data_IF_838432004707
#
_entry.id   IF_838432004707
#
_cell.length_a   1.000
_cell.length_b   1.000
_cell.length_c   1.000
_cell.angle_alpha   90.00
_cell.angle_beta   90.00
_cell.angle_gamma   90.00
#
_symmetry.space_group_name_H-M   'P 1'
#
loop_
_entity.id
_entity.type
_entity.pdbx_description
1 polymer ?
#
# COMPACT_ATOMS: atom_id res chain seq x y z
N UNK A 1 -7.63 7.18 4.04
CA UNK A 1 -7.42 7.03 2.69
C UNK A 1 -8.39 6.61 2.18
N UNK A 2 -8.61 6.84 0.91
CA UNK A 2 -9.71 6.29 -0.29
C UNK A 2 -9.09 6.15 -1.56
N UNK A 3 -10.14 5.04 -1.75
CA UNK A 3 -10.05 4.21 -3.29
C UNK A 3 -11.25 4.54 -3.82
N UNK A 4 -10.49 4.87 -5.24
CA UNK A 4 -11.81 5.29 -6.27
C UNK A 4 -12.55 3.88 -6.37
N UNK A 5 -14.00 3.95 -5.90
CA UNK A 5 -14.87 2.97 -5.93
C UNK A 5 -15.12 2.08 -7.40
N UNK A 6 -14.68 2.95 -8.58
CA UNK A 6 -15.01 2.10 -9.41
C UNK A 6 -13.40 1.40 -9.98
N UNK A 7 -12.44 1.33 -9.43
CA UNK A 7 -11.41 0.47 -9.59
C UNK A 7 -11.67 -0.43 -8.66
N UNK A 8 -11.83 -2.01 -9.29
CA UNK A 8 -12.34 -3.10 -9.38
C UNK A 8 -11.12 -3.39 -8.24
N UNK A 9 -11.13 -4.24 -7.06
CA UNK A 9 -10.09 -4.75 -6.29
C UNK A 9 -10.56 -6.44 -5.80
N UNK A 10 -8.90 -7.14 -5.85
CA UNK A 10 -9.40 -8.26 -5.52
C UNK A 10 -8.77 -8.43 -3.54
N UNK A 11 -8.90 -8.56 -2.87
CA UNK A 11 -8.10 -8.77 -1.86
C UNK A 11 -7.39 -10.02 -1.20
N UNK A 12 -6.16 -9.43 -0.84
CA UNK A 12 -5.40 -10.79 -0.54
C UNK A 12 -5.36 -11.09 1.03
N UNK A 13 -4.94 -10.11 1.60
CA UNK A 13 -4.69 -10.05 2.89
C UNK A 13 -4.79 -9.08 4.12
N UNK A 14 -5.60 -8.99 5.22
CA UNK A 14 -5.31 -8.13 6.13
C UNK A 14 -4.93 -8.07 7.09
N UNK A 15 -4.07 -7.59 8.47
CA UNK A 15 -4.01 -7.46 9.50
C UNK A 15 -4.20 -6.34 10.31
N UNK A 16 -5.25 -6.18 11.21
CA UNK A 16 -5.01 -4.88 12.23
C UNK A 16 -4.36 -5.58 13.38
N UNK A 17 -3.79 -5.21 13.93
CA UNK A 17 -2.61 -5.45 15.34
C UNK A 17 -3.01 -3.89 16.32
N UNK A 18 -3.78 -4.39 16.84
CA UNK A 18 -4.54 -3.30 18.44
C UNK A 18 -3.89 -3.25 19.34
N UNK A 19 -2.62 -2.55 19.94
CA UNK A 19 -1.20 -2.73 21.10
C UNK A 19 -1.07 -1.24 21.40
N UNK A 20 -0.27 -1.28 21.92
CA UNK A 20 0.38 0.14 22.40
C UNK A 20 0.27 1.29 21.20
N UNK A 21 0.79 1.02 19.88
CA UNK A 21 1.16 1.28 18.33
C UNK A 21 -0.12 0.55 17.33
N UNK A 22 -1.36 1.49 17.02
CA UNK A 22 -1.84 0.76 16.36
C UNK A 22 -1.39 0.69 14.58
N UNK A 23 -1.24 -0.45 14.10
CA UNK A 23 -0.68 -1.12 13.05
C UNK A 23 -1.36 -2.14 12.41
N UNK A 24 -1.50 -1.48 10.85
CA UNK A 24 -2.49 -2.04 9.97
C UNK A 24 -1.81 -2.25 8.86
N UNK A 25 -1.98 -3.75 7.84
CA UNK A 25 -1.44 -3.87 6.65
C UNK A 25 -2.43 -4.41 5.58
N UNK A 26 -2.53 -4.07 4.79
CA UNK A 26 -3.83 -4.26 3.34
C UNK A 26 -2.87 -4.70 2.39
N UNK A 27 -2.90 -5.92 1.72
CA UNK A 27 -2.53 -6.08 0.38
C UNK A 27 -3.97 -6.85 -0.63
N UNK A 28 -3.80 -6.35 -1.56
CA UNK A 28 -5.02 -6.43 -2.53
C UNK A 28 -4.35 -6.17 -4.02
N UNK A 29 -5.18 -6.88 -5.25
CA UNK A 29 -4.93 -7.07 -6.76
C UNK A 29 -6.14 -5.93 -7.07
N UNK A 30 -5.27 -4.28 -7.67
CA UNK A 30 -5.89 -3.50 -8.30
C UNK A 30 -5.95 -3.68 -10.18
N UNK A 31 -7.50 -3.90 -10.63
CA UNK A 31 -7.70 -4.05 -11.94
C UNK A 31 -7.68 -2.64 -12.91
N UNK A 32 -6.10 -2.41 -12.60
CA UNK A 32 -5.83 -0.74 -13.22
C UNK A 32 -4.13 -0.77 -13.51
N UNK A 33 -3.72 -0.53 -14.26
CA UNK A 33 -2.26 -0.25 -14.62
C UNK A 33 -1.56 1.05 -14.04
N UNK A 34 -2.49 1.74 -14.04
CA UNK A 34 -2.34 3.46 -13.53
C UNK A 34 -2.41 4.01 -11.70
N UNK A 35 -1.85 3.57 -11.17
CA UNK A 35 -1.49 3.88 -9.63
C UNK A 35 -2.65 5.25 -9.82
N UNK A 36 -2.53 6.67 -10.19
CA UNK A 36 -3.15 7.64 -9.92
C UNK A 36 -4.78 6.91 -9.84
N UNK A 37 -5.17 6.04 -10.86
CA UNK A 37 -6.66 5.96 -11.10
C UNK A 37 -7.27 5.08 -9.44
N UNK A 38 -6.20 5.03 -8.65
CA UNK A 38 -6.49 3.98 -7.52
C UNK A 38 -7.13 4.72 -6.71
N UNK A 39 -6.54 5.65 -5.93
CA UNK A 39 -6.49 6.67 -4.79
C UNK A 39 -6.88 8.09 -5.35
N UNK A 40 -7.75 8.28 -3.82
CA UNK A 40 -8.54 9.63 -4.20
C UNK A 40 -7.48 10.44 -3.53
N UNK A 41 -7.14 11.59 -4.14
CA UNK A 41 -5.59 12.45 -3.92
C UNK A 41 -7.41 13.08 -2.89
N UNK A 42 -6.78 13.76 -1.28
CA UNK A 42 -5.85 13.48 -0.48
C UNK A 42 -6.54 12.31 0.51
N UNK A 43 -5.56 11.54 1.01
CA UNK A 43 -3.88 11.70 1.24
C UNK A 43 -2.95 11.14 0.73
N UNK A 44 -3.04 10.37 -0.87
CA UNK A 44 -2.06 9.97 -1.28
C UNK A 44 -1.86 10.47 -2.52
N UNK A 45 -0.53 11.12 -2.51
CA UNK A 45 -0.19 11.59 -3.90
C UNK A 45 1.00 10.62 -4.77
N UNK A 46 0.36 10.26 -5.86
CA UNK A 46 1.22 9.32 -6.22
C UNK A 46 2.48 9.76 -7.32
N UNK A 47 2.70 11.42 -6.97
CA UNK A 47 3.53 11.71 -7.78
C UNK A 47 5.06 11.66 -7.18
N UNK A 48 5.07 11.61 -5.69
CA UNK A 48 6.32 11.67 -5.30
C UNK A 48 6.68 10.03 -5.07
N UNK A 49 6.09 8.98 -5.40
CA UNK A 49 6.22 7.81 -5.40
C UNK A 49 7.69 7.58 -6.25
N UNK A 50 8.68 6.04 -5.78
CA UNK A 50 9.93 6.08 -6.26
C UNK A 50 10.11 4.76 -6.56
N UNK A 51 10.79 4.27 -7.63
CA UNK A 51 11.22 2.80 -7.58
C UNK A 51 11.91 2.06 -6.70
N UNK A 52 12.22 1.32 -6.13
CA UNK A 52 12.91 0.38 -5.08
C UNK A 52 12.68 0.95 -3.65
N UNK A 53 11.37 1.58 -3.44
CA UNK A 53 10.57 1.52 -2.59
C UNK A 53 10.48 0.22 -1.31
N UNK A 54 11.17 0.22 -0.32
CA UNK A 54 11.48 -0.13 0.73
C UNK A 54 10.18 -0.39 1.68
N UNK A 55 9.65 -1.75 1.91
CA UNK A 55 8.20 -1.74 3.10
C UNK A 55 9.09 -2.91 4.05
N UNK A 56 8.75 -3.19 4.80
CA UNK A 56 9.19 -4.10 5.76
C UNK A 56 8.41 -5.16 5.66
N UNK A 57 9.05 -6.72 5.38
CA UNK A 57 8.95 -7.97 5.16
C UNK A 57 9.30 -8.33 6.90
N UNK A 58 8.40 -8.54 7.42
CA UNK A 58 8.52 -9.48 8.83
C UNK A 58 8.51 -10.77 8.55
N UNK A 59 8.35 -11.57 7.55
CA UNK A 59 8.61 -12.83 7.34
C UNK A 59 7.20 -13.65 8.30
N UNK A 60 5.81 -13.37 8.54
CA UNK A 60 5.49 -13.54 9.54
C UNK A 60 4.52 -14.18 8.78
N UNK A 61 3.79 -13.40 7.49
CA UNK A 61 2.52 -13.67 7.01
C UNK A 61 3.06 -14.27 4.94
N UNK A 62 2.66 -15.49 4.65
CA UNK A 62 2.81 -15.78 4.08
C UNK A 62 1.84 -14.93 2.32
N UNK A 63 1.04 -14.08 2.96
CA UNK A 63 0.63 -13.09 1.83
C UNK A 63 0.87 -11.82 1.96
N UNK A 64 1.80 -11.56 3.25
CA UNK A 64 2.83 -9.94 3.43
C UNK A 64 4.00 -10.27 2.33
N UNK A 65 4.57 -10.04 1.52
CA UNK A 65 5.15 -10.52 0.74
C UNK A 65 5.98 -9.20 0.04
N UNK A 66 6.03 -7.99 0.81
CA UNK A 66 6.94 -6.57 -0.37
C UNK A 66 8.15 -7.51 -0.64
N UNK A 67 8.60 -7.53 -1.80
CA UNK A 67 9.74 -7.59 -2.72
C UNK A 67 10.68 -6.11 -2.32
N UNK A 68 11.40 -5.93 -1.34
CA UNK A 68 12.19 -4.78 -1.55
C UNK A 68 12.82 -4.30 -2.81
N UNK A 69 12.83 -4.94 -3.79
CA UNK A 69 13.58 -4.35 -5.17
C UNK A 69 12.46 -4.21 -6.41
N UNK A 70 11.25 -4.35 -6.06
CA UNK A 70 10.57 -4.16 -7.43
C UNK A 70 9.07 -3.18 -6.87
N UNK A 71 9.12 -2.65 -5.73
CA UNK A 71 7.95 -1.62 -5.47
C UNK A 71 8.75 -0.46 -5.65
N UNK A 72 7.10 -0.09 -6.68
CA UNK A 72 7.13 1.64 -6.29
C UNK A 72 6.68 2.31 -4.98
N UNK A 73 7.03 3.30 -4.78
CA UNK A 73 5.92 3.71 -3.54
C UNK A 73 6.46 5.34 -2.49
N UNK A 74 5.87 4.93 -1.81
CA UNK A 74 6.46 6.26 -0.28
C UNK A 74 5.76 6.06 0.62
N UNK A 75 6.36 7.00 1.39
CA UNK A 75 5.64 7.13 2.59
C UNK A 75 5.21 8.56 2.83
N UNK A 76 3.83 8.45 3.45
CA UNK A 76 2.87 9.57 3.97
C UNK A 76 2.52 9.84 5.08
N UNK A 77 2.58 11.19 5.34
CA UNK A 77 2.62 11.92 6.45
C UNK A 77 1.05 11.96 7.05
N UNK A 78 0.30 11.81 7.74
CA UNK A 78 -0.97 11.69 8.00
C UNK A 78 -1.03 12.37 9.48
N UNK A 79 -2.09 13.03 9.66
CA UNK A 79 -2.56 14.05 11.35
C UNK A 79 -2.11 12.86 12.52
N UNK A 80 -1.70 13.59 13.29
CA UNK A 80 -1.27 12.96 14.51
C UNK A 80 -0.37 11.79 15.04
N UNK A 81 0.88 11.93 14.41
CA UNK A 81 1.90 11.19 14.41
C UNK A 81 1.71 9.80 13.70
N UNK A 82 0.71 9.56 12.60
CA UNK A 82 0.91 8.48 11.36
C UNK A 82 1.43 8.34 10.79
N UNK A 83 1.67 7.47 9.97
CA UNK A 83 2.40 7.66 9.16
C UNK A 83 1.73 6.15 7.60
N UNK A 84 1.84 6.07 7.02
CA UNK A 84 1.21 5.45 6.20
C UNK A 84 2.20 5.20 4.88
N UNK A 85 2.44 3.68 4.49
CA UNK A 85 3.44 3.47 3.71
C UNK A 85 2.75 3.11 2.23
N UNK A 86 2.94 3.34 1.10
CA UNK A 86 2.44 2.33 -0.21
C UNK A 86 3.00 2.60 -1.33
N UNK A 87 3.06 1.10 -1.20
CA UNK A 87 4.00 0.72 -2.48
C UNK A 87 2.61 -0.72 -2.99
N UNK A 88 3.83 -0.53 -4.40
CA UNK A 88 3.04 -1.54 -5.64
C UNK A 88 3.84 -1.63 -6.75
N UNK A 89 3.56 -3.00 -7.19
CA UNK A 89 4.26 -4.24 -8.54
C UNK A 89 3.41 -3.32 -9.47
N UNK A 90 4.16 -3.50 -10.46
CA UNK A 90 3.13 -3.70 -12.35
C UNK A 90 2.89 -5.33 -12.32
N UNK A 91 1.76 -5.90 -12.47
CA UNK A 91 2.14 -7.21 -12.34
C UNK A 91 2.19 -7.38 -14.26
N UNK A 92 1.75 -6.11 -14.93
CA UNK A 92 2.52 -6.44 -16.69
C UNK A 92 1.13 -7.45 -17.16
N UNK A 93 -0.06 -7.77 -16.70
CA UNK A 93 -1.17 -8.16 -17.10
C UNK A 93 -2.87 -6.80 -16.74
N UNK A 94 -2.07 -5.86 -17.01
CA UNK A 94 -2.76 -4.55 -16.12
C UNK A 94 -3.66 -4.04 -15.20
N UNK A 95 -2.85 -5.12 -14.21
CA UNK A 95 -3.36 -4.89 -12.91
C UNK A 95 -2.02 -4.29 -11.79
N UNK A 96 -2.10 -3.98 -10.87
CA UNK A 96 -1.16 -3.53 -9.66
C UNK A 96 -1.24 -4.82 -8.59
N UNK A 97 -0.47 -5.07 -8.21
CA UNK A 97 -0.33 -5.57 -6.39
C UNK A 97 0.11 -4.45 -5.90
N UNK A 98 -0.77 -4.32 -4.70
CA UNK A 98 -0.58 -2.94 -3.93
C UNK A 98 -0.74 -3.24 -2.14
N UNK A 99 0.31 -2.91 -1.56
CA UNK A 99 1.09 -3.06 -0.50
C UNK A 99 0.85 -1.71 0.36
N UNK A 100 -0.03 -1.77 1.38
CA UNK A 100 -1.01 -0.59 2.44
C UNK A 100 -0.08 -1.07 3.81
N UNK A 101 0.66 0.10 4.46
CA UNK A 101 1.10 -0.32 5.80
C UNK A 101 0.73 0.78 6.47
N UNK A 102 0.06 1.20 7.35
CA UNK A 102 -0.09 2.25 8.08
C UNK A 102 0.34 2.08 9.50
N UNK A 103 0.59 3.05 10.47
CA UNK A 103 1.16 3.10 11.73
C UNK A 103 0.46 4.39 12.52
N UNK A 104 0.02 4.13 13.59
CA UNK A 104 -0.03 4.94 14.39
C UNK A 104 0.82 5.13 15.91
N UNK A 105 2.17 6.04 16.18
CA UNK A 105 2.34 6.25 16.52
C UNK A 105 2.09 7.09 18.10
#
# INVERSE_FOLDING_TARGET
MYLDPSVKIDPQGFELIDWMDDFSRFKFVAHTDDISKLFLNPPVDTSIMKPSFKMDNNGQYRWWDPSSQCLTGAEYELPNVKFMDVGYVDNEDGTLTVYIQWFET
#
